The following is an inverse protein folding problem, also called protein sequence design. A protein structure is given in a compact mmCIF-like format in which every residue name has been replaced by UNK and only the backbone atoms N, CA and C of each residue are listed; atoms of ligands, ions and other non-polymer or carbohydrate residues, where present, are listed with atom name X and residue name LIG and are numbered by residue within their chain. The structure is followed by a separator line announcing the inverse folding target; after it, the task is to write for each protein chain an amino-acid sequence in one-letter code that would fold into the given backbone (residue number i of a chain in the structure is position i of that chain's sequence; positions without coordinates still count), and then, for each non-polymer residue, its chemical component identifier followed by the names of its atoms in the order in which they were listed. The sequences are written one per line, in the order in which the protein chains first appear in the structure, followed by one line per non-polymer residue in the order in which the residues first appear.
data_IF_505387296045
#
_entry.id   IF_505387296045
#
_cell.length_a   1.000
_cell.length_b   1.000
_cell.length_c   1.000
_cell.angle_alpha   90.00
_cell.angle_beta   90.00
_cell.angle_gamma   90.00
#
_symmetry.space_group_name_H-M   'P 1'
#
loop_
_entity.id
_entity.type
_entity.pdbx_description
1 polymer ?
#
# COMPACT_ATOMS: atom_id res chain seq x y z
N UNK A 1 7.52 3.54 22.25
CA UNK A 1 7.53 2.69 20.89
C UNK A 1 7.05 1.47 20.21
N UNK A 2 6.37 1.34 19.75
CA UNK A 2 5.86 0.14 19.05
C UNK A 2 6.46 -1.24 19.08
N UNK A 3 6.19 -2.09 19.86
CA UNK A 3 6.46 -4.06 19.41
C UNK A 3 5.47 -4.45 19.38
N UNK A 4 5.87 -5.38 18.24
CA UNK A 4 4.57 -6.46 17.71
C UNK A 4 4.74 -7.44 18.43
N UNK A 5 3.50 -7.61 18.56
CA UNK A 5 3.39 -9.36 18.98
C UNK A 5 4.47 -10.58 18.49
N UNK A 6 5.34 -10.83 19.62
CA UNK A 6 5.95 -12.26 19.30
C UNK A 6 5.32 -13.03 18.48
N UNK A 7 4.27 -13.24 18.45
CA UNK A 7 2.98 -14.59 18.62
C UNK A 7 2.84 -14.71 16.89
N UNK A 8 2.80 -12.97 16.46
CA UNK A 8 2.24 -12.57 15.32
C UNK A 8 1.91 -13.55 14.22
N UNK A 9 2.32 -14.56 13.96
CA UNK A 9 2.89 -15.25 12.29
C UNK A 9 2.42 -16.51 12.97
N UNK A 10 1.66 -16.80 14.42
CA UNK A 10 1.15 -18.21 14.17
C UNK A 10 0.04 -18.77 14.10
N UNK A 11 -0.41 -17.69 14.00
CA UNK A 11 -2.26 -17.84 13.56
C UNK A 11 -2.55 -17.22 12.08
N UNK A 12 -2.04 -16.96 11.37
CA UNK A 12 -2.04 -16.24 9.86
C UNK A 12 -1.69 -17.92 8.83
N UNK A 13 -2.16 -17.96 7.75
CA UNK A 13 -1.98 -18.81 6.84
C UNK A 13 -0.87 -17.75 5.44
N UNK A 14 0.08 -18.46 5.49
CA UNK A 14 0.91 -18.19 4.35
C UNK A 14 1.19 -18.75 3.39
N UNK A 15 0.53 -18.41 1.49
CA UNK A 15 0.72 -18.50 0.41
C UNK A 15 1.60 -18.20 -0.47
N UNK A 16 1.95 -19.13 -1.05
CA UNK A 16 2.88 -18.56 -2.46
C UNK A 16 2.26 -17.63 -3.24
N UNK A 17 2.65 -16.65 -3.34
CA UNK A 17 2.34 -15.89 -4.84
C UNK A 17 3.18 -16.35 -6.11
N UNK A 18 2.62 -17.14 -6.84
CA UNK A 18 2.54 -17.76 -8.09
C UNK A 18 4.27 -18.23 -7.95
N UNK A 19 5.03 -17.89 -8.76
CA UNK A 19 6.37 -18.43 -8.88
C UNK A 19 7.56 -16.70 -8.59
N UNK A 20 6.83 -16.14 -7.75
CA UNK A 20 7.77 -14.82 -7.72
C UNK A 20 8.35 -14.93 -6.42
N UNK A 21 8.69 -16.10 -5.39
CA UNK A 21 8.84 -16.61 -4.53
C UNK A 21 8.36 -15.55 -3.31
N UNK A 22 7.30 -14.80 -3.38
CA UNK A 22 6.51 -14.25 -2.17
C UNK A 22 5.99 -14.85 -1.58
N UNK A 23 5.53 -14.97 -0.52
CA UNK A 23 4.63 -15.20 -0.04
C UNK A 23 3.13 -14.19 0.62
N UNK A 24 2.21 -14.59 0.77
CA UNK A 24 1.05 -13.56 1.26
C UNK A 24 0.52 -14.35 1.89
N UNK A 25 0.11 -13.28 3.14
CA UNK A 25 -0.95 -13.82 3.96
C UNK A 25 -1.84 -13.90 3.22
N UNK A 26 -2.99 -15.04 3.86
CA UNK A 26 -4.87 -15.22 3.91
C UNK A 26 -5.39 -14.10 3.59
N UNK A 27 -4.93 -12.83 4.05
CA UNK A 27 -5.70 -12.29 4.66
C UNK A 27 -4.98 -10.97 4.24
N UNK A 28 -5.11 -9.51 2.96
CA UNK A 28 -4.42 -8.59 3.17
C UNK A 28 -4.93 -7.19 3.47
N UNK A 29 -4.54 -5.83 4.49
CA UNK A 29 -5.17 -5.22 4.70
C UNK A 29 -5.34 -3.98 3.26
N UNK A 30 -6.05 -3.39 3.03
CA UNK A 30 -6.70 -2.86 2.04
C UNK A 30 -6.93 -0.96 2.64
N UNK A 31 -5.99 -0.21 1.91
CA UNK A 31 -5.77 0.92 2.38
C UNK A 31 -7.26 2.36 1.74
N UNK A 32 -8.14 1.61 0.91
CA UNK A 32 -8.91 2.63 0.29
C UNK A 32 -9.55 3.29 1.46
N UNK A 33 -10.43 2.91 1.86
CA UNK A 33 -11.36 3.55 2.84
C UNK A 33 -10.44 4.17 4.03
N UNK A 34 -10.85 4.62 4.92
CA UNK A 34 -10.26 5.00 6.07
C UNK A 34 -8.96 5.84 6.29
N UNK A 35 -8.26 5.44 4.78
CA UNK A 35 -6.79 6.08 4.94
C UNK A 35 -6.43 7.92 4.59
N UNK A 36 -7.52 8.11 4.58
CA UNK A 36 -8.04 9.49 3.84
C UNK A 36 -7.79 10.29 4.66
N UNK A 37 -8.89 10.92 5.08
CA UNK A 37 -9.24 12.43 6.20
C UNK A 37 -10.36 11.76 7.40
N UNK A 38 -11.14 10.56 6.89
CA UNK A 38 -12.02 9.77 7.63
C UNK A 38 -11.50 9.34 9.32
N UNK A 39 -10.45 9.42 9.25
CA UNK A 39 -9.89 8.71 10.73
C UNK A 39 -8.81 9.70 10.85
N UNK A 40 -8.44 9.74 12.31
CA UNK A 40 -6.96 10.50 12.65
C UNK A 40 -5.66 9.63 11.84
N UNK A 41 -4.20 10.24 12.00
CA UNK A 41 -3.29 9.36 11.68
C UNK A 41 -3.02 8.73 13.08
N UNK A 42 -3.20 8.62 13.99
CA UNK A 42 -3.18 7.43 15.29
C UNK A 42 -4.24 6.40 15.11
N UNK A 43 -5.45 6.81 14.90
CA UNK A 43 -6.41 5.56 14.27
C UNK A 43 -5.83 4.88 13.52
N UNK A 44 -5.66 5.32 12.17
CA UNK A 44 -4.96 4.53 10.82
C UNK A 44 -3.71 3.83 11.25
N UNK A 45 -2.64 4.51 11.86
CA UNK A 45 -1.52 3.57 12.91
C UNK A 45 -2.03 2.61 13.90
N UNK A 46 -2.88 2.98 14.62
CA UNK A 46 -3.46 1.61 15.54
C UNK A 46 -4.32 0.30 14.92
N UNK A 47 -4.93 0.70 13.87
CA UNK A 47 -5.48 -0.24 12.72
C UNK A 47 -4.07 -1.29 12.36
N UNK A 48 -2.86 -0.34 11.64
CA UNK A 48 -2.25 -1.02 10.81
C UNK A 48 -1.62 -1.86 12.03
N UNK A 49 -0.75 -1.10 13.02
CA UNK A 49 -0.31 -2.12 13.96
C UNK A 49 -1.07 -3.01 14.51
N UNK A 50 -2.00 -3.38 14.75
CA UNK A 50 -2.84 -4.21 15.06
C UNK A 50 -3.07 -5.04 14.09
N UNK A 51 -3.34 -5.26 12.54
CA UNK A 51 -3.10 -5.84 11.67
C UNK A 51 -1.89 -6.68 11.65
N UNK A 52 -0.77 -5.75 11.83
CA UNK A 52 0.57 -6.17 11.49
C UNK A 52 0.87 -7.59 12.87
N UNK A 53 0.57 -7.17 14.47
CA UNK A 53 -0.18 -7.91 15.04
C UNK A 53 -0.83 -9.94 15.23
N UNK A 54 -1.65 -9.69 14.01
CA UNK A 54 -2.27 -10.50 13.51
C UNK A 54 -1.74 -11.39 12.68
N UNK A 55 -0.53 -10.81 11.98
CA UNK A 55 -0.15 -11.51 11.12
C UNK A 55 -0.30 -10.94 9.62
N UNK A 56 -0.98 -10.41 9.34
CA UNK A 56 -1.45 -9.40 7.97
C UNK A 56 -0.49 -8.69 7.83
N UNK A 57 0.80 -8.92 7.31
CA UNK A 57 1.88 -8.39 6.33
C UNK A 57 2.00 -7.81 4.93
N UNK A 58 0.49 -7.82 4.44
CA UNK A 58 0.66 -7.35 3.58
C UNK A 58 -0.65 -6.16 3.60
N UNK A 59 0.14 -5.10 2.94
CA UNK A 59 -0.90 -3.55 2.95
C UNK A 59 -0.90 -3.41 1.71
N UNK A 60 -2.20 -3.05 0.94
CA UNK A 60 -2.31 -3.09 -0.74
C UNK A 60 -3.04 -1.87 -1.28
N UNK A 61 -2.34 -0.18 -1.22
CA UNK A 61 -2.49 0.85 -1.60
C UNK A 61 -2.92 1.01 -3.04
N UNK A 62 -3.18 1.89 -3.53
CA UNK A 62 -2.99 2.43 -5.03
C UNK A 62 -2.43 4.17 -4.80
N UNK A 63 -1.86 4.76 -6.13
CA UNK A 63 -1.45 5.97 -5.68
C UNK A 63 -2.47 7.17 -6.05
N UNK A 64 -4.14 6.64 -6.08
CA UNK A 64 -5.13 7.94 -6.42
C UNK A 64 -5.79 7.62 -4.70
N UNK A 65 -5.83 6.39 -3.84
CA UNK A 65 -6.39 6.37 -2.88
C UNK A 65 -6.05 7.83 -1.54
N UNK A 66 -7.61 7.65 -1.22
CA UNK A 66 -7.39 8.90 0.07
C UNK A 66 -8.58 9.95 -0.62
N UNK A 67 -9.03 10.07 0.73
CA UNK A 67 -10.53 11.44 0.16
C UNK A 67 -9.96 12.45 1.26
N UNK A 68 -9.81 13.37 0.93
CA UNK A 68 -10.50 14.44 -0.37
C UNK A 68 -9.10 14.33 -1.55
N UNK A 69 -8.20 14.11 -0.92
CA UNK A 69 -7.12 14.31 -2.05
C UNK A 69 -6.86 12.81 -2.46
N UNK A 70 -6.24 12.66 -3.90
CA UNK A 70 -5.46 11.57 -4.45
C UNK A 70 -3.90 11.28 -3.65
N UNK A 71 -3.50 10.04 -3.43
CA UNK A 71 -2.23 9.85 -3.04
C UNK A 71 -2.27 10.34 -1.07
N UNK A 72 -3.17 10.51 -1.06
CA UNK A 72 -3.27 10.65 0.88
C UNK A 72 -3.50 9.61 1.96
N UNK A 73 -3.91 8.22 1.10
CA UNK A 73 -3.22 7.20 1.51
C UNK A 73 -1.86 6.72 1.52
N UNK A 74 -1.31 7.38 0.89
CA UNK A 74 0.29 6.92 0.76
C UNK A 74 1.09 7.47 1.38
N UNK A 75 0.65 8.97 1.41
CA UNK A 75 1.30 9.72 2.63
C UNK A 75 0.78 9.38 3.66
N UNK A 76 -0.19 9.16 4.66
CA UNK A 76 -0.31 8.43 6.05
C UNK A 76 -0.25 7.63 5.89
N UNK A 77 -0.57 6.44 4.79
CA UNK A 77 0.84 5.32 5.20
C UNK A 77 2.25 5.56 5.77
N UNK A 78 2.74 6.68 4.90
CA UNK A 78 4.40 6.95 4.72
C UNK A 78 4.84 7.23 6.32
N UNK A 79 3.47 8.61 6.92
CA UNK A 79 3.90 8.42 8.23
C UNK A 79 3.77 7.44 9.21
N UNK A 80 2.07 6.46 9.07
CA UNK A 80 2.51 5.83 10.05
C UNK A 80 3.66 4.33 9.80
N UNK A 81 4.01 4.44 8.68
CA UNK A 81 5.48 3.04 8.47
C UNK A 81 6.26 3.71 9.45
N UNK A 82 7.12 5.35 9.39
CA UNK A 82 8.18 5.96 9.57
C UNK A 82 7.73 5.62 11.27
N UNK A 83 6.59 6.04 12.43
CA UNK A 83 6.40 5.82 13.13
C UNK A 83 6.29 4.87 13.98
N UNK A 84 5.77 4.03 13.55
CA UNK A 84 5.48 2.39 14.26
C UNK A 84 6.02 0.91 13.67
N UNK A 85 5.58 1.34 12.11
CA UNK A 85 6.36 -0.43 11.14
C UNK A 85 7.62 0.03 10.47
N UNK A 86 8.11 1.18 10.71
CA UNK A 86 9.63 1.55 9.21
C UNK A 86 10.52 0.44 10.40
N UNK A 87 11.35 0.27 11.24
CA UNK A 87 11.73 -1.17 12.12
C UNK A 87 11.68 -2.69 11.37
N UNK A 88 10.42 -2.94 11.22
CA UNK A 88 9.84 -3.86 10.23
C UNK A 88 9.42 -4.18 9.00
N UNK A 89 10.09 -3.04 8.01
CA UNK A 89 9.80 -3.23 6.68
C UNK A 89 9.86 -3.94 5.88
N UNK A 90 11.11 -5.44 6.30
CA UNK A 90 11.19 -6.37 5.62
C UNK A 90 10.49 -7.53 5.86
N UNK A 91 9.56 -7.03 6.79
CA UNK A 91 8.54 -8.16 7.33
C UNK A 91 7.04 -7.61 6.62
N UNK A 92 7.06 -6.63 5.67
CA UNK A 92 5.98 -6.45 4.89
C UNK A 92 5.80 -6.54 3.57
N UNK A 93 4.98 -7.22 2.90
CA UNK A 93 4.52 -6.78 1.56
C UNK A 93 3.54 -6.11 1.41
N UNK A 94 4.70 -4.25 0.72
CA UNK A 94 3.64 -3.47 0.48
C UNK A 94 3.56 -3.61 -1.50
N UNK A 95 2.16 -3.13 -1.21
CA UNK A 95 1.84 -2.95 -2.77
C UNK A 95 1.21 -1.69 -3.02
N UNK A 96 1.49 -1.09 -4.24
CA UNK A 96 0.54 0.27 -4.97
C UNK A 96 0.25 -0.19 -6.45
N UNK A 97 -0.41 0.94 -7.22
CA UNK A 97 -1.41 0.32 -8.33
C UNK A 97 -1.20 1.78 -8.90
N UNK A 98 -1.24 1.86 -10.07
CA UNK A 98 -1.39 2.55 -10.96
C UNK A 98 -2.26 3.04 -12.49
N UNK A 99 -3.02 3.58 -12.93
CA UNK A 99 -3.29 2.80 -14.06
C UNK A 99 -5.42 4.67 -14.40
N UNK A 100 -5.47 4.96 -12.94
CA UNK A 100 -6.28 6.22 -12.59
C UNK A 100 -5.78 7.40 -13.22
N UNK A 101 -6.76 8.26 -13.18
CA UNK A 101 -6.29 10.01 -13.91
C UNK A 101 -5.05 10.51 -12.24
N UNK A 102 -4.72 10.72 -12.62
CA UNK A 102 -3.38 11.09 -11.23
C UNK A 102 -3.38 12.79 -11.35
N UNK A 103 -2.81 13.34 -12.63
CA UNK A 103 -2.97 14.75 -12.67
C UNK A 103 -3.12 15.06 -14.14
N UNK A 104 -3.36 16.65 -14.06
CA UNK A 104 -3.49 16.95 -15.67
C UNK A 104 -2.68 16.81 -17.37
N UNK A 105 -3.85 16.91 -17.85
CA UNK A 105 -2.66 16.63 -19.11
C UNK A 105 -2.60 15.26 -19.73
N UNK A 106 -1.93 15.12 -21.13
CA UNK A 106 -2.36 13.91 -22.00
C UNK A 106 -1.35 13.01 -21.30
N UNK A 107 -0.70 12.83 -20.01
CA UNK A 107 0.14 12.01 -19.43
C UNK A 107 -0.25 11.65 -18.01
N UNK A 108 -1.07 12.28 -17.71
CA UNK A 108 -1.36 11.71 -16.10
C UNK A 108 -2.47 10.61 -15.53
N UNK A 109 -2.41 9.86 -16.56
CA UNK A 109 -3.19 8.58 -16.61
C UNK A 109 -3.14 7.39 -17.71
N UNK A 110 -3.80 6.22 -17.51
CA UNK A 110 -3.65 5.02 -18.40
C UNK A 110 -1.96 4.34 -17.67
N UNK A 111 -1.80 3.50 -18.87
CA UNK A 111 -0.64 2.78 -19.25
C UNK A 111 0.71 2.72 -19.60
N UNK A 112 0.93 4.15 -20.20
CA UNK A 112 2.49 4.95 -20.78
C UNK A 112 3.20 4.42 -19.62
N UNK A 113 4.90 4.03 -20.49
CA UNK A 113 5.59 3.79 -19.81
C UNK A 113 5.91 5.10 -18.52
N UNK A 114 5.89 5.93 -19.40
CA UNK A 114 6.28 7.38 -19.05
C UNK A 114 5.13 7.51 -17.59
N UNK A 115 4.01 7.21 -17.44
CA UNK A 115 2.83 7.36 -16.48
C UNK A 115 3.34 6.34 -15.42
N UNK A 116 3.88 4.99 -15.69
CA UNK A 116 3.94 3.90 -14.88
C UNK A 116 4.73 4.65 -13.92
N UNK A 117 5.72 4.69 -14.39
CA UNK A 117 7.42 5.60 -14.01
C UNK A 117 7.05 6.80 -13.20
N UNK A 118 6.65 7.74 -13.71
CA UNK A 118 6.00 8.59 -12.95
C UNK A 118 5.65 8.20 -11.77
N UNK A 119 4.03 7.41 -12.02
CA UNK A 119 3.16 7.17 -10.49
C UNK A 119 4.22 6.73 -9.57
N UNK A 120 4.85 5.14 -10.08
CA UNK A 120 5.90 4.83 -9.20
C UNK A 120 7.01 5.27 -8.26
N UNK A 121 7.76 6.42 -8.82
CA UNK A 121 8.53 7.25 -8.51
C UNK A 121 7.70 8.34 -7.17
N UNK A 122 6.27 8.84 -7.19
CA UNK A 122 5.41 9.41 -7.06
C UNK A 122 5.42 8.84 -5.57
N UNK A 123 4.32 7.96 -5.82
CA UNK A 123 4.20 6.40 -4.96
C UNK A 123 5.09 6.78 -3.35
N UNK A 124 6.25 6.18 -4.09
CA UNK A 124 7.56 5.66 -3.25
C UNK A 124 7.89 7.23 -2.58
N UNK A 125 7.74 8.48 -3.42
CA UNK A 125 8.38 9.30 -2.60
C UNK A 125 6.79 9.49 -1.19
N UNK A 126 5.56 9.40 -1.62
CA UNK A 126 4.42 9.37 -0.36
C UNK A 126 4.77 9.09 0.64
N UNK A 127 4.68 7.99 0.36
CA UNK A 127 5.43 6.62 1.23
C UNK A 127 6.46 6.97 2.00
N UNK A 128 7.17 7.15 1.31
CA UNK A 128 9.12 7.59 2.13
C UNK A 128 9.65 6.23 2.37
N UNK A 129 9.50 5.18 1.20
CA UNK A 129 9.84 3.95 0.93
C UNK A 129 11.08 3.80 -0.48
N UNK A 130 12.04 3.16 -0.48
CA UNK A 130 12.50 3.09 -1.48
C UNK A 130 12.53 2.08 -3.12
N UNK A 131 11.62 1.14 -2.16
CA UNK A 131 10.51 -0.04 -2.48
C UNK A 131 9.42 -0.34 -2.42
N UNK A 132 8.94 -0.85 -3.56
CA UNK A 132 7.16 -1.55 -3.18
C UNK A 132 7.48 -3.31 -3.77
N UNK A 133 6.87 -3.95 -3.03
CA UNK A 133 7.04 -5.47 -3.65
C UNK A 133 6.12 -5.87 -4.49
N UNK A 134 5.06 -5.18 -4.61
CA UNK A 134 4.30 -5.36 -5.68
C UNK A 134 4.00 -4.48 -6.14
N UNK A 135 3.68 -3.79 -7.64
CA UNK A 135 3.18 -2.64 -8.33
C UNK A 135 1.89 -3.25 -9.48
N UNK A 136 0.80 -2.50 -9.20
CA UNK A 136 0.04 -3.10 -10.49
C UNK A 136 -0.35 -2.16 -11.38
N UNK A 137 -0.13 -2.89 -12.41
CA UNK A 137 -1.05 -1.49 -13.70
C UNK A 137 -2.49 -2.07 -13.91
N UNK A 138 -3.69 -1.43 -13.14
CA UNK A 138 -4.68 -1.38 -13.97
C UNK A 138 -5.10 -1.13 -15.07
N UNK A 139 -5.17 -1.74 -16.02
CA UNK A 139 -6.25 -1.90 -17.57
C UNK A 139 -7.02 -1.23 -17.22
N UNK A 140 -7.65 -0.01 -17.33
CA UNK A 140 -8.84 0.31 -17.90
C UNK A 140 -9.87 -0.19 -18.91
N UNK A 141 -9.01 -0.53 -19.98
CA UNK A 141 -9.59 -0.89 -21.27
C UNK A 141 -10.36 -2.42 -21.40
N UNK A 142 -10.35 -3.17 -20.50
CA UNK A 142 -10.59 -4.53 -20.45
C UNK A 142 -11.71 -4.13 -19.23
N UNK A 143 -12.41 -3.10 -18.70
CA UNK A 143 -13.55 -2.75 -17.63
C UNK A 143 -14.60 -3.07 -18.49
N UNK A 144 -14.39 -2.62 -19.48
CA UNK A 144 -15.83 -2.50 -20.47
C UNK A 144 -16.84 -3.28 -21.28
N UNK A 145 -15.66 -4.72 -20.89
CA UNK A 145 -16.22 -5.69 -22.09
C UNK A 145 -16.98 -6.81 -21.00
#
# INVERSE_FOLDING_TARGET
MYQPSERRYEGMEYKRCGRSGLKLPAMSLGLWQNFGTEKTLKEQEEILCHAFDRGITHFDLANNYGHPARGLAEENFGRALKDCLGPYRDELAVSTKAGYDMWQGPYGNWGSRKYLMASLDQSLRRMGLDYVDIFYHLSLIHISE
#
